data_IF_412478871524
#
_entry.id   IF_412478871524
#
_cell.length_a   1.000
_cell.length_b   1.000
_cell.length_c   1.000
_cell.angle_alpha   90.00
_cell.angle_beta   90.00
_cell.angle_gamma   90.00
#
_symmetry.space_group_name_H-M   'P 1'
#
loop_
_entity.id
_entity.type
_entity.pdbx_description
1 polymer ?
#
# COMPACT_ATOMS: atom_id res chain seq x y z
N UNK A 1 6.29 -16.58 -43.27
CA UNK A 1 5.45 -16.35 -42.21
C UNK A 1 5.71 -14.97 -41.73
N UNK A 2 4.96 -13.75 -42.09
CA UNK A 2 5.64 -11.87 -43.03
C UNK A 2 6.16 -11.38 -41.90
N UNK A 3 7.49 -10.99 -41.93
CA UNK A 3 7.46 -9.60 -41.54
C UNK A 3 6.78 -8.50 -41.00
N UNK A 4 5.65 -8.34 -41.81
CA UNK A 4 4.55 -7.24 -41.04
C UNK A 4 3.66 -7.71 -40.61
N UNK A 5 3.64 -8.86 -39.99
CA UNK A 5 2.69 -9.06 -38.83
C UNK A 5 3.96 -8.73 -37.45
N UNK A 6 5.08 -9.27 -37.27
CA UNK A 6 5.71 -8.75 -36.51
C UNK A 6 5.97 -7.24 -36.01
N UNK A 7 5.81 -6.13 -37.24
CA UNK A 7 6.14 -4.55 -37.27
C UNK A 7 4.70 -4.28 -36.79
N UNK A 8 3.61 -4.73 -36.80
CA UNK A 8 2.25 -4.70 -36.22
C UNK A 8 2.38 -5.20 -34.98
N UNK A 9 2.47 -5.96 -34.46
CA UNK A 9 2.60 -6.38 -33.22
C UNK A 9 3.61 -5.24 -32.10
N UNK A 10 4.36 -5.10 -32.66
CA UNK A 10 5.57 -3.70 -32.06
C UNK A 10 5.54 -2.39 -32.23
N UNK A 11 4.54 -1.80 -32.96
CA UNK A 11 4.00 -0.33 -33.42
C UNK A 11 2.59 0.16 -32.97
N UNK A 12 1.85 -1.28 -33.26
CA UNK A 12 0.35 -1.37 -32.53
C UNK A 12 -0.25 -1.63 -31.32
N UNK A 13 0.40 -2.60 -30.93
CA UNK A 13 0.41 -3.12 -29.71
C UNK A 13 0.78 -2.11 -28.65
N UNK A 14 1.38 -1.84 -28.22
CA UNK A 14 1.89 -0.61 -27.84
C UNK A 14 0.71 0.69 -26.89
N UNK A 15 0.66 1.09 -28.86
CA UNK A 15 0.00 2.26 -29.03
C UNK A 15 -1.58 2.29 -28.20
N UNK A 16 -1.78 0.78 -28.66
CA UNK A 16 -3.49 0.25 -28.26
C UNK A 16 -3.41 0.24 -26.50
N UNK A 17 -2.25 -0.15 -26.15
CA UNK A 17 -2.77 -0.57 -24.54
C UNK A 17 -2.28 0.51 -23.77
N UNK A 18 -1.47 1.97 -24.49
CA UNK A 18 -1.53 3.12 -24.03
C UNK A 18 -2.75 3.85 -23.98
N UNK A 19 -3.27 3.93 -25.35
CA UNK A 19 -4.74 4.17 -25.63
C UNK A 19 -5.77 3.46 -24.57
N UNK A 20 -5.85 2.08 -24.60
CA UNK A 20 -7.19 1.39 -23.43
C UNK A 20 -6.72 2.47 -22.16
N UNK A 21 -5.21 2.39 -21.82
CA UNK A 21 -4.83 2.68 -20.33
C UNK A 21 -5.04 4.19 -20.11
N UNK A 22 -5.63 5.13 -21.16
CA UNK A 22 -5.94 6.64 -21.04
C UNK A 22 -7.75 6.20 -21.03
N UNK A 23 -7.95 5.33 -21.13
CA UNK A 23 -9.94 5.37 -20.73
C UNK A 23 -10.32 5.23 -19.23
N UNK A 24 -10.85 6.37 -19.07
CA UNK A 24 -11.20 7.02 -18.16
C UNK A 24 -12.41 6.89 -17.24
N UNK A 25 -12.90 7.50 -18.56
CA UNK A 25 -14.32 7.78 -18.65
C UNK A 25 -15.09 6.44 -17.24
N UNK A 26 -15.00 5.39 -17.18
CA UNK A 26 -15.88 4.33 -16.85
C UNK A 26 -15.86 4.89 -15.13
N UNK A 27 -14.23 4.78 -15.07
CA UNK A 27 -13.95 4.98 -14.15
C UNK A 27 -14.21 6.50 -12.64
N UNK A 28 -14.40 7.37 -14.05
CA UNK A 28 -14.54 8.66 -13.63
C UNK A 28 -16.73 8.99 -13.16
N UNK A 29 -17.52 7.78 -14.38
CA UNK A 29 -19.08 7.98 -14.13
C UNK A 29 -19.15 6.84 -12.95
N UNK A 30 -18.15 5.89 -12.57
CA UNK A 30 -18.43 5.03 -11.38
C UNK A 30 -18.49 6.10 -9.99
N UNK A 31 -17.08 7.02 -10.09
CA UNK A 31 -16.64 7.93 -9.11
C UNK A 31 -18.07 9.02 -8.91
N UNK A 32 -18.71 9.51 -9.76
CA UNK A 32 -19.80 10.52 -10.09
C UNK A 32 -20.86 9.87 -9.47
N UNK A 33 -21.40 8.26 -9.70
CA UNK A 33 -22.44 8.24 -8.87
C UNK A 33 -21.94 7.46 -8.06
N UNK A 34 -20.86 7.43 -7.00
CA UNK A 34 -21.15 7.36 -6.13
C UNK A 34 -21.16 8.56 -4.95
N UNK A 35 -20.51 9.54 -5.26
CA UNK A 35 -20.52 10.89 -4.55
C UNK A 35 -22.21 11.51 -4.60
N UNK A 36 -23.29 10.94 -5.91
CA UNK A 36 -24.52 11.44 -6.37
C UNK A 36 -25.05 10.75 -4.80
N UNK A 37 -24.87 9.34 -4.55
CA UNK A 37 -24.83 8.78 -3.52
C UNK A 37 -24.93 8.83 -2.36
N UNK A 38 -23.79 9.54 -1.81
CA UNK A 38 -23.47 10.06 -1.03
C UNK A 38 -22.44 9.33 -0.14
N UNK A 39 -21.82 8.01 -0.69
CA UNK A 39 -21.10 7.26 -0.77
C UNK A 39 -19.20 7.66 -0.86
N UNK A 40 -18.42 7.15 -0.14
CA UNK A 40 -16.85 7.82 -0.05
C UNK A 40 -15.92 6.95 -1.39
N UNK A 41 -15.22 7.73 -1.77
CA UNK A 41 -14.27 7.12 -2.41
C UNK A 41 -13.61 5.95 -1.80
N UNK A 42 -12.29 5.21 -2.63
CA UNK A 42 -12.09 3.73 -1.70
C UNK A 42 -10.09 3.76 -2.48
N UNK A 43 -9.36 3.81 -1.25
CA UNK A 43 -8.09 3.30 -1.80
C UNK A 43 -7.91 2.31 -0.92
N UNK A 44 -7.32 1.24 -1.74
CA UNK A 44 -6.73 -0.22 -1.26
C UNK A 44 -5.20 -0.02 -1.29
N UNK A 45 -4.32 -0.69 -0.16
CA UNK A 45 -3.30 -0.70 -0.11
C UNK A 45 -2.55 -1.77 0.32
N UNK A 46 -2.19 -2.83 -0.31
CA UNK A 46 -1.48 -3.86 0.24
C UNK A 46 0.42 -3.64 0.35
N UNK A 47 0.21 -3.44 1.90
CA UNK A 47 1.81 -3.42 1.96
C UNK A 47 2.23 -4.47 3.39
N UNK A 48 3.13 -4.28 3.42
CA UNK A 48 4.24 -5.01 4.20
C UNK A 48 4.56 -3.98 5.39
N UNK A 49 4.41 -4.83 6.61
CA UNK A 49 5.16 -4.19 8.17
C UNK A 49 6.90 -3.62 8.05
N UNK A 50 7.10 -4.96 7.50
CA UNK A 50 8.97 -5.43 7.53
C UNK A 50 9.48 -4.58 6.17
N UNK A 51 8.78 -3.67 5.72
CA UNK A 51 9.04 -2.84 4.36
C UNK A 51 8.97 -1.47 4.74
N UNK A 52 10.39 -0.65 4.58
CA UNK A 52 10.39 0.57 4.43
C UNK A 52 9.59 1.42 3.08
N UNK A 53 9.92 0.80 2.28
CA UNK A 53 8.47 1.96 1.28
C UNK A 53 7.36 1.48 1.47
N UNK A 54 6.43 0.62 2.21
CA UNK A 54 5.63 0.31 2.96
C UNK A 54 4.83 1.15 3.99
N UNK A 55 5.94 1.03 4.60
CA UNK A 55 5.39 2.26 5.52
C UNK A 55 5.86 3.71 5.57
N UNK A 56 6.66 3.76 4.66
CA UNK A 56 6.51 5.78 3.38
C UNK A 56 5.23 5.31 2.89
N UNK A 57 4.69 4.45 2.24
CA UNK A 57 3.34 4.82 1.80
C UNK A 57 2.24 4.80 2.90
N UNK A 58 2.29 4.00 3.62
CA UNK A 58 1.46 4.61 4.46
C UNK A 58 1.23 6.11 5.22
N UNK A 59 2.25 6.16 5.75
CA UNK A 59 2.41 7.79 6.26
C UNK A 59 1.62 8.45 5.18
N UNK A 60 2.75 8.17 4.41
CA UNK A 60 2.44 9.89 2.29
C UNK A 60 1.05 9.66 2.61
N UNK A 61 0.24 8.57 2.46
CA UNK A 61 -1.30 8.42 1.73
C UNK A 61 -2.05 8.91 2.90
N UNK A 62 -1.86 8.24 4.31
CA UNK A 62 -2.96 8.77 5.00
C UNK A 62 -2.67 10.21 5.18
N UNK A 63 -1.64 11.31 5.13
CA UNK A 63 -1.63 12.14 5.09
C UNK A 63 -2.21 13.04 3.94
N UNK A 64 -2.18 12.44 2.56
CA UNK A 64 -2.47 12.94 1.42
C UNK A 64 -4.26 12.59 1.44
N UNK A 65 -4.87 11.58 2.07
CA UNK A 65 -6.13 11.41 2.39
C UNK A 65 -6.89 12.27 3.37
N UNK A 66 -6.12 13.02 4.54
CA UNK A 66 -7.04 13.94 5.34
C UNK A 66 -8.00 14.67 4.75
N UNK A 67 -8.99 15.22 5.14
CA UNK A 67 -10.43 16.21 4.36
C UNK A 67 -10.91 15.56 3.29
N UNK A 68 -10.25 14.25 2.56
CA UNK A 68 -10.86 13.47 1.35
C UNK A 68 -12.08 12.85 2.02
N UNK A 69 -13.38 12.56 0.88
CA UNK A 69 -14.12 11.80 1.46
C UNK A 69 -14.04 10.47 0.76
N UNK A 70 -12.88 9.34 1.36
CA UNK A 70 -12.09 8.48 0.89
C UNK A 70 -11.99 7.25 2.03
N UNK A 71 -12.32 6.01 2.15
CA UNK A 71 -12.07 5.23 2.36
C UNK A 71 -10.67 4.76 2.42
N UNK A 72 -9.47 4.84 3.22
CA UNK A 72 -8.30 3.98 3.09
C UNK A 72 -8.69 2.50 3.53
N UNK A 73 -8.29 1.75 2.35
CA UNK A 73 -8.01 0.02 2.85
C UNK A 73 -7.32 -0.52 2.79
N UNK A 74 -6.30 -0.43 4.34
CA UNK A 74 -4.99 -0.97 4.47
C UNK A 74 -5.35 -2.21 4.52
N UNK A 75 -4.25 -3.30 3.41
CA UNK A 75 -4.58 -4.58 3.27
C UNK A 75 -3.58 -5.09 3.48
N UNK A 76 -2.88 -5.79 4.66
CA UNK A 76 -1.45 -6.07 5.61
C UNK A 76 -1.00 -7.13 4.61
N UNK A 77 -0.03 -7.80 4.33
CA UNK A 77 0.21 -9.48 3.82
C UNK A 77 1.69 -9.63 4.74
N UNK A 78 2.03 -10.90 4.48
CA UNK A 78 3.28 -11.17 4.97
C UNK A 78 4.46 -11.65 3.58
N UNK A 79 3.71 -12.98 3.00
CA UNK A 79 4.22 -13.43 2.10
C UNK A 79 3.75 -12.55 1.08
N UNK A 80 4.90 -12.37 -0.03
CA UNK A 80 5.00 -11.42 -0.77
C UNK A 80 6.13 -11.47 -1.52
N UNK A 81 5.83 -10.98 -2.87
CA UNK A 81 7.45 -11.29 -3.81
C UNK A 81 7.13 -12.10 -4.77
N UNK A 82 8.44 -12.66 -5.73
CA UNK A 82 8.64 -13.81 -7.19
C UNK A 82 8.98 -15.08 -6.24
N UNK A 83 8.25 -16.32 -6.34
CA UNK A 83 8.78 -17.33 -5.71
C UNK A 83 10.47 -17.48 -5.97
N UNK A 84 11.08 -17.99 -5.29
CA UNK A 84 12.82 -18.22 -5.63
C UNK A 84 13.45 -17.32 -6.43
N UNK A 85 12.97 -15.71 -5.85
CA UNK A 85 13.72 -14.92 -6.59
C UNK A 85 15.25 -14.86 -5.92
N UNK A 86 16.31 -15.61 -7.06
CA UNK A 86 17.46 -15.29 -6.48
C UNK A 86 18.14 -13.83 -5.92
N UNK A 87 17.69 -12.83 -6.45
CA UNK A 87 17.65 -11.27 -5.54
C UNK A 87 17.17 -10.96 -4.41
N UNK A 88 16.52 -12.02 -3.61
CA UNK A 88 15.56 -11.58 -2.70
C UNK A 88 16.58 -11.32 -1.27
N UNK A 89 17.43 -11.06 -1.08
CA UNK A 89 17.83 -10.78 -0.28
C UNK A 89 18.82 -8.96 -0.38
N UNK A 90 18.95 -9.01 -1.56
CA UNK A 90 19.71 -7.92 -2.20
C UNK A 90 18.95 -6.87 -2.43
N UNK A 91 17.48 -7.30 -2.95
CA UNK A 91 16.48 -6.84 -2.97
C UNK A 91 15.59 -5.71 -1.21
N UNK A 92 16.21 -6.63 -0.73
CA UNK A 92 16.25 -6.21 0.89
C UNK A 92 16.59 -5.58 1.30
N UNK A 93 17.88 -5.72 1.36
CA UNK A 93 19.11 -4.42 1.63
C UNK A 93 19.10 -2.93 1.21
N UNK A 94 18.45 -3.52 -0.09
CA UNK A 94 18.35 -2.32 -1.30
C UNK A 94 17.13 -1.58 -0.85
N UNK A 95 16.00 -1.99 -0.24
CA UNK A 95 14.96 -1.48 0.38
C UNK A 95 15.27 -0.35 1.49
N UNK A 96 16.36 -0.78 2.27
CA UNK A 96 16.94 0.06 3.52
C UNK A 96 17.50 1.30 2.99
N UNK A 97 18.23 1.09 1.96
CA UNK A 97 18.56 1.97 1.30
C UNK A 97 17.55 3.00 0.22
N UNK A 98 16.90 2.59 -0.15
CA UNK A 98 15.47 3.71 -0.80
C UNK A 98 14.62 3.79 0.15
N UNK A 99 14.55 3.17 1.29
CA UNK A 99 13.93 3.53 2.34
C UNK A 99 13.95 4.77 2.88
N UNK A 100 15.31 5.33 3.07
CA UNK A 100 15.86 6.31 3.25
C UNK A 100 15.73 7.10 2.49
N UNK A 101 15.88 7.40 1.38
CA UNK A 101 15.78 8.54 0.20
C UNK A 101 14.06 8.45 0.38
N UNK A 102 12.95 7.41 0.34
CA UNK A 102 11.71 7.68 0.47
C UNK A 102 11.36 8.40 1.85
N UNK A 103 12.34 8.28 2.62
CA UNK A 103 11.71 8.91 4.26
C UNK A 103 11.92 10.20 4.50
N UNK A 104 13.26 10.73 3.40
CA UNK A 104 13.50 12.26 3.21
C UNK A 104 12.30 13.34 2.55
N UNK A 105 11.58 12.50 1.55
CA UNK A 105 10.48 13.36 0.95
C UNK A 105 9.18 13.51 1.61
N UNK A 106 9.41 12.47 3.23
CA UNK A 106 8.29 13.64 3.58
C UNK A 106 8.93 13.92 4.91
N UNK A 107 10.39 14.33 5.03
CA UNK A 107 10.94 14.83 6.47
C UNK A 107 11.42 13.94 7.44
N UNK A 108 11.10 12.51 7.03
CA UNK A 108 11.43 11.74 8.25
C UNK A 108 13.05 10.99 7.86
N UNK A 109 13.29 10.52 9.10
CA UNK A 109 14.72 9.88 9.11
C UNK A 109 15.10 8.99 9.22
N UNK A 110 15.05 7.32 8.78
CA UNK A 110 14.78 5.86 8.79
C UNK A 110 15.86 5.74 10.21
N UNK A 111 15.28 5.36 11.29
CA UNK A 111 16.06 4.94 12.34
C UNK A 111 17.01 3.60 11.79
N UNK A 112 16.49 2.54 11.34
CA UNK A 112 17.04 0.99 10.84
C UNK A 112 18.19 1.25 9.56
N UNK A 113 18.89 0.31 10.01
CA UNK A 113 20.19 0.13 9.02
C UNK A 113 20.31 -1.14 8.37
N UNK A 114 19.00 -2.26 8.59
CA UNK A 114 19.28 -3.38 8.55
C UNK A 114 17.43 -3.84 8.00
N UNK A 115 17.57 -5.01 7.04
CA UNK A 115 15.98 -5.40 6.86
C UNK A 115 15.42 -5.86 7.93
N UNK A 116 13.92 -5.71 8.00
CA UNK A 116 13.28 -6.94 8.97
C UNK A 116 12.94 -8.06 8.19
N UNK A 117 13.18 -9.14 9.20
CA UNK A 117 12.21 -10.39 8.59
C UNK A 117 10.94 -9.96 8.80
N UNK A 118 10.48 -10.33 7.69
CA UNK A 118 8.73 -10.48 7.55
C UNK A 118 8.09 -11.21 9.01
N UNK A 119 8.87 -12.37 9.11
CA UNK A 119 7.74 -12.85 10.10
C UNK A 119 8.34 -12.32 11.76
N UNK A 120 9.20 -11.22 11.81
CA UNK A 120 9.28 -10.72 13.28
C UNK A 120 7.73 -9.57 13.30
N UNK A 121 6.99 -9.30 12.10
CA UNK A 121 6.17 -8.57 11.98
C UNK A 121 4.71 -8.99 11.54
N UNK A 122 4.85 -9.87 11.66
CA UNK A 122 3.83 -11.19 11.09
C UNK A 122 2.36 -11.06 12.02
N UNK A 123 2.81 -10.72 13.47
CA UNK A 123 1.66 -10.58 14.45
C UNK A 123 0.41 -8.67 14.04
N UNK A 124 1.64 -7.95 13.47
CA UNK A 124 1.14 -6.67 13.22
C UNK A 124 0.27 -6.64 12.33
N UNK A 125 0.42 -7.86 11.37
CA UNK A 125 0.09 -8.17 10.11
C UNK A 125 -1.60 -8.91 10.70
N UNK A 126 -1.30 -9.61 11.30
CA UNK A 126 -2.76 -10.44 11.95
C UNK A 126 -3.26 -9.25 12.88
N UNK A 127 -3.14 -8.91 13.71
CA UNK A 127 -4.05 -7.34 14.39
C UNK A 127 -4.46 -6.91 13.27
N UNK A 128 -3.86 -5.74 12.28
CA UNK A 128 -4.36 -5.26 11.05
C UNK A 128 -5.21 -5.45 10.47
N UNK A 129 -5.26 -6.96 9.71
CA UNK A 129 -6.01 -7.56 9.18
C UNK A 129 -7.50 -8.01 9.86
N UNK A 130 -7.13 -8.66 10.63
CA UNK A 130 -8.84 -8.67 11.25
C UNK A 130 -9.64 -7.60 12.00
N UNK A 131 -9.12 -6.02 12.24
CA UNK A 131 -9.38 -5.40 12.37
C UNK A 131 -10.08 -4.62 11.70
N UNK A 132 -11.70 -4.08 12.50
CA UNK A 132 -12.48 -3.17 12.15
C UNK A 132 -11.92 -2.01 10.92
N UNK A 133 -12.17 -1.83 9.57
CA UNK A 133 -11.85 -0.71 8.87
C UNK A 133 -12.18 0.65 9.03
N UNK A 134 -11.47 1.46 9.22
CA UNK A 134 -11.78 2.88 9.38
C UNK A 134 -10.20 3.35 10.11
N UNK A 135 -10.59 4.84 10.50
CA UNK A 135 -9.32 5.89 10.97
C UNK A 135 -8.55 5.38 12.40
N UNK A 136 -9.18 4.45 13.14
CA UNK A 136 -8.64 3.90 14.33
C UNK A 136 -7.14 3.02 13.57
N UNK A 137 -7.93 1.87 13.06
CA UNK A 137 -6.91 0.98 11.48
C UNK A 137 -5.74 1.59 11.08
N UNK A 138 -6.21 3.04 10.40
CA UNK A 138 -5.28 4.09 9.65
C UNK A 138 -4.64 4.78 10.88
N UNK A 139 -4.33 5.43 11.85
CA UNK A 139 -4.05 5.59 13.14
C UNK A 139 -3.23 4.66 13.33
N UNK A 140 -3.33 3.07 13.63
CA UNK A 140 -2.45 2.17 14.19
C UNK A 140 -1.06 1.74 13.02
N UNK A 141 -1.76 1.91 12.36
CA UNK A 141 -1.01 1.06 11.11
C UNK A 141 0.13 2.33 10.98
N UNK A 142 0.02 3.70 10.80
CA UNK A 142 0.60 4.60 10.77
C UNK A 142 2.05 4.89 12.13
N UNK A 143 0.92 4.68 13.49
CA UNK A 143 1.58 4.58 14.11
C UNK A 143 2.86 3.41 14.36
N UNK A 144 2.17 2.35 14.14
CA UNK A 144 3.25 1.02 14.15
C UNK A 144 4.58 1.24 13.24
N UNK A 145 4.17 1.59 11.57
CA UNK A 145 4.88 2.09 10.66
C UNK A 145 5.75 2.82 10.93
N UNK A 146 5.39 3.79 12.02
CA UNK A 146 6.27 5.36 12.31
C UNK A 146 7.50 4.75 13.50
N UNK A 147 6.75 4.03 14.21
CA UNK A 147 7.68 3.07 15.22
C UNK A 147 8.59 2.12 15.11
N UNK A 148 7.96 1.80 14.05
CA UNK A 148 9.20 0.62 13.55
C UNK A 148 10.09 0.70 12.65
N UNK A 149 10.15 1.63 12.16
CA UNK A 149 11.03 2.17 10.58
C UNK A 149 12.18 3.14 11.09
N UNK A 150 11.06 4.67 12.12
CA UNK A 150 11.81 5.89 12.25
C UNK A 150 11.52 6.33 13.60
N UNK A 151 11.40 5.48 14.49
CA UNK A 151 11.98 5.96 16.06
C UNK A 151 12.83 5.51 16.54
N UNK A 152 13.03 3.71 15.80
CA UNK A 152 14.03 2.79 17.00
C UNK A 152 14.50 2.04 15.73
N UNK A 153 15.48 1.45 15.92
CA UNK A 153 16.09 0.26 15.17
C UNK A 153 16.56 -1.10 16.26
N UNK A 154 15.86 -0.45 17.38
CA UNK A 154 15.75 -1.72 18.45
C UNK A 154 15.11 -3.28 18.28
N UNK A 155 14.84 -4.48 19.29
CA UNK A 155 14.32 -5.20 19.34
C UNK A 155 12.47 -5.03 18.57
N UNK A 156 12.46 -5.83 18.05
CA UNK A 156 10.59 -5.85 17.59
C UNK A 156 10.06 -6.99 18.56
N UNK A 157 9.28 -6.04 19.61
CA UNK A 157 8.27 -7.01 20.93
C UNK A 157 7.36 -6.46 20.83
N UNK A 158 6.01 -7.21 20.68
CA UNK A 158 4.44 -7.09 20.68
C UNK A 158 4.31 -6.37 21.92
N UNK A 159 4.55 -5.83 23.27
CA UNK A 159 3.93 -5.37 23.99
C UNK A 159 4.11 -3.75 23.85
N UNK A 160 4.94 -3.81 23.56
CA UNK A 160 5.23 -1.52 23.01
C UNK A 160 4.32 -1.25 21.47
N UNK A 161 3.60 -2.95 20.68
CA UNK A 161 2.05 -1.85 19.59
C UNK A 161 1.19 -2.47 20.52
N UNK A 162 0.79 -3.10 21.52
CA UNK A 162 -0.16 -3.78 22.40
C UNK A 162 -0.32 -2.45 23.05
N UNK A 163 0.00 -1.83 23.26
CA UNK A 163 -0.14 -0.42 23.90
C UNK A 163 -0.72 0.26 22.83
N UNK A 164 -0.43 0.92 22.12
CA UNK A 164 -0.46 1.58 21.00
C UNK A 164 -1.68 0.94 19.92
N UNK A 165 -2.11 -0.46 19.85
CA UNK A 165 -3.70 -0.96 19.93
C UNK A 165 -4.36 -0.58 20.93
N UNK A 166 -4.24 -0.90 22.01
CA UNK A 166 -5.64 -0.49 22.78
C UNK A 166 -5.77 1.65 23.01
N UNK A 167 -4.59 2.33 22.83
CA UNK A 167 -5.18 3.90 22.59
C UNK A 167 -5.87 3.68 21.26
N UNK A 168 -5.94 3.24 20.07
CA UNK A 168 -6.53 3.19 19.00
C UNK A 168 -7.91 2.36 19.25
N UNK A 169 -8.08 1.49 19.58
CA UNK A 169 -8.83 0.29 19.77
C UNK A 169 -9.93 0.50 21.28
N UNK A 170 -8.93 0.43 22.07
CA UNK A 170 -9.78 0.27 23.40
C UNK A 170 -9.81 -0.88 24.24
N UNK A 171 -9.09 -1.94 23.03
CA UNK A 171 -9.01 -3.27 23.36
C UNK A 171 -7.74 -4.45 23.20
N UNK A 172 -7.49 -4.88 23.98
CA UNK A 172 -6.84 -6.30 23.57
C UNK A 172 -6.55 -6.16 22.06
N UNK A 173 -5.18 -6.46 21.56
CA UNK A 173 -4.81 -6.76 20.35
C UNK A 173 -5.84 -8.51 19.74
N UNK A 174 -6.09 -8.80 18.57
CA UNK A 174 -6.04 -10.24 18.34
C UNK A 174 -5.71 -10.43 17.08
N UNK A 175 -5.38 -11.75 16.88
CA UNK A 175 -4.47 -12.54 15.50
C UNK A 175 -5.66 -13.06 14.97
N UNK A 176 -5.96 -12.43 13.26
CA UNK A 176 -6.62 -12.97 12.77
C UNK A 176 -5.48 -13.69 11.43
N UNK A 177 -4.78 -14.18 10.95
CA UNK A 177 -4.19 -14.86 10.04
C UNK A 177 -4.59 -15.37 9.23
N UNK A 178 -6.29 -15.45 8.71
CA UNK A 178 -6.45 -15.96 7.78
C UNK A 178 -7.11 -14.64 6.87
N UNK A 179 -7.39 -13.77 8.00
CA UNK A 179 -7.71 -12.53 7.17
C UNK A 179 -6.36 -11.86 6.35
N UNK A 180 -5.08 -12.27 6.67
CA UNK A 180 -3.55 -11.86 6.19
C UNK A 180 -4.04 -12.90 4.97
N UNK A 181 -3.78 -14.23 5.54
CA UNK A 181 -3.78 -15.17 3.96
C UNK A 181 -5.22 -14.83 2.90
N UNK A 182 -6.38 -14.19 3.03
CA UNK A 182 -7.23 -13.51 2.59
C UNK A 182 -6.61 -12.36 1.98
N UNK A 183 -5.98 -11.69 2.22
CA UNK A 183 -5.08 -10.61 1.63
C UNK A 183 -3.95 -10.71 0.50
N UNK A 184 -3.85 -11.95 1.24
CA UNK A 184 -2.40 -12.26 -0.11
C UNK A 184 -2.95 -13.31 -1.16
N UNK A 185 -3.85 -13.79 -0.80
CA UNK A 185 -4.77 -14.30 -1.94
C UNK A 185 -5.36 -13.80 -3.06
N UNK A 186 -5.92 -12.34 -2.23
CA UNK A 186 -6.46 -11.66 -2.93
C UNK A 186 -5.57 -10.44 -3.76
N UNK A 187 -4.56 -9.84 -3.31
CA UNK A 187 -3.48 -9.67 -3.94
C UNK A 187 -2.87 -10.36 -5.55
N UNK A 188 -2.27 -11.64 -4.69
CA UNK A 188 -2.00 -12.51 -6.34
C UNK A 188 -2.90 -12.78 -7.07
N UNK A 189 -3.90 -12.99 -6.84
CA UNK A 189 -5.24 -13.06 -7.90
C UNK A 189 -5.27 -11.72 -8.65
N UNK A 190 -4.73 -10.45 -8.14
CA UNK A 190 -5.48 -9.19 -8.45
C UNK A 190 -4.28 -8.85 -9.58
N UNK A 191 -2.69 -9.26 -9.59
CA UNK A 191 -1.47 -9.04 -10.03
C UNK A 191 -0.63 -8.35 -9.60
N UNK A 192 -0.52 -7.54 -8.70
CA UNK A 192 0.18 -6.97 -8.00
C UNK A 192 1.54 -7.92 -7.26
N UNK A 193 2.73 -8.20 -7.13
CA UNK A 193 4.01 -9.18 -6.99
C UNK A 193 4.39 -8.50 -5.76
N UNK A 194 4.28 -7.21 -5.97
CA UNK A 194 5.10 -6.88 -4.48
C UNK A 194 4.45 -5.17 -3.75
N UNK A 195 4.91 -4.78 -2.83
CA UNK A 195 4.55 -3.88 -1.81
C UNK A 195 5.45 -2.77 -2.00
N UNK A 196 4.91 -1.50 -1.46
CA UNK A 196 3.17 -1.10 -1.63
C UNK A 196 2.52 -1.19 -2.91
N UNK A 197 1.37 -1.37 -2.81
CA UNK A 197 0.87 -1.80 -4.40
C UNK A 197 -0.74 -0.97 -3.73
N UNK A 198 -1.54 0.15 -4.39
CA UNK A 198 -2.18 0.67 -4.29
C UNK A 198 -2.81 0.81 -5.58
N UNK A 199 -4.77 0.61 -5.27
CA UNK A 199 -5.79 0.59 -6.33
C UNK A 199 -6.94 1.42 -6.14
N UNK A 200 -6.75 2.46 -7.18
CA UNK A 200 -8.29 3.01 -6.70
C UNK A 200 -8.81 3.49 -8.42
N UNK A 201 -10.13 3.25 -8.29
CA UNK A 201 -10.97 3.70 -9.91
C UNK A 201 -10.41 3.01 -10.52
N UNK A 202 -10.16 1.23 -10.18
CA UNK A 202 -9.51 0.59 -11.28
C UNK A 202 -8.34 0.64 -11.89
N UNK A 203 -7.42 1.50 -11.43
CA UNK A 203 -5.83 1.46 -11.83
C UNK A 203 -5.05 1.15 -10.49
N UNK A 204 -3.82 1.17 -10.81
CA UNK A 204 -2.79 0.41 -9.74
C UNK A 204 -1.53 0.91 -10.05
N UNK A 205 -1.12 1.07 -8.79
CA UNK A 205 0.22 1.96 -8.40
C UNK A 205 1.25 1.55 -7.70
N UNK A 206 2.14 1.45 -7.79
CA UNK A 206 3.29 1.24 -6.96
C UNK A 206 3.21 2.42 -6.18
N UNK A 207 3.12 2.53 -4.50
CA UNK A 207 3.04 3.78 -3.72
C UNK A 207 4.33 4.82 -3.55
N UNK A 208 4.62 3.74 -3.30
CA UNK A 208 6.26 4.20 -2.71
C UNK A 208 6.62 5.77 -4.02
N UNK A 209 6.52 5.18 -4.83
CA UNK A 209 6.89 6.06 -6.15
C UNK A 209 5.76 7.11 -7.31
N UNK A 210 4.59 6.63 -6.93
CA UNK A 210 3.44 7.01 -7.30
C UNK A 210 2.46 7.85 -6.39
N UNK A 211 2.93 8.27 -5.50
CA UNK A 211 1.67 8.59 -4.16
C UNK A 211 1.32 10.13 -4.69
N UNK A 212 2.11 11.41 -5.27
CA UNK A 212 1.55 12.38 -6.29
C UNK A 212 0.48 11.86 -6.69
N UNK A 213 0.65 10.94 -7.93
CA UNK A 213 -0.42 10.62 -9.17
C UNK A 213 -1.51 10.22 -8.43
N UNK A 214 -1.33 9.51 -7.16
CA UNK A 214 -2.35 8.67 -6.67
C UNK A 214 -3.32 9.97 -6.21
N UNK A 215 -2.67 11.24 -5.38
CA UNK A 215 -3.91 12.16 -5.37
C UNK A 215 -4.55 12.95 -6.39
N UNK A 216 -3.48 13.50 -7.27
CA UNK A 216 -3.97 13.73 -8.76
C UNK A 216 -5.45 13.14 -9.21
N UNK A 217 -5.03 11.42 -9.41
CA UNK A 217 -5.79 10.85 -9.68
C UNK A 217 -7.17 10.93 -9.11
N UNK A 218 -7.26 11.15 -7.48
CA UNK A 218 -8.21 11.30 -6.27
C UNK A 218 -8.95 12.83 -7.14
N UNK A 219 -7.69 13.33 -7.11
CA UNK A 219 -9.04 14.77 -7.66
C UNK A 219 -9.82 14.41 -8.83
N UNK A 220 -9.17 14.13 -9.91
CA UNK A 220 -9.64 13.51 -10.96
C UNK A 220 -10.67 12.89 -10.81
N UNK A 221 -11.03 11.83 -10.20
CA UNK A 221 -12.18 11.28 -9.96
C UNK A 221 -13.25 12.18 -8.58
N UNK A 222 -12.77 13.47 -8.32
CA UNK A 222 -13.54 14.40 -7.66
C UNK A 222 -13.18 14.05 -6.00
N UNK A 223 -13.06 13.63 -5.40
CA UNK A 223 -12.14 13.19 -4.31
C UNK A 223 -11.53 14.00 -3.62
N UNK A 224 -11.56 15.42 -3.85
CA UNK A 224 -11.12 16.07 -3.28
C UNK A 224 -10.80 16.73 -1.86
N UNK A 225 -9.63 17.42 -1.43
CA UNK A 225 -9.31 18.03 0.05
C UNK A 225 -10.79 19.26 0.08
N UNK A 226 -11.76 18.99 1.38
CA UNK A 226 -12.75 19.60 1.88
C UNK A 226 -12.17 21.12 2.29
#
# INVERSE_FOLDING_TARGET
MSKLRDRAEREIGPRVIVAASTVTAPARAAAAARRATGRSGRLELYFGFDDPASAFAVIDLARRLEGRKVIFDLLPVVVRGIADDPALERKRIYGVTDGRRLARRIGLTLSRSEPIDPQQTAFLAGWAAGAPRGAALTRFCVAACSRLWFESDGPIGEGRYEELWRECFGAAPFTDEAAVRANEKQMTRRGPYETPAASIGGRWFFAQDRSAQIADWLDELGWTVK
#
